data_IF_271620475550
#
_entry.id   IF_271620475550
#
_cell.length_a   1.000
_cell.length_b   1.000
_cell.length_c   1.000
_cell.angle_alpha   90.00
_cell.angle_beta   90.00
_cell.angle_gamma   90.00
#
_symmetry.space_group_name_H-M   'P 1'
#
loop_
_entity.id
_entity.type
_entity.pdbx_description
1 polymer ?
#
# COMPACT_ATOMS: atom_id res chain seq x y z
N UNK A 1 6.71 -15.45 20.82
CA UNK A 1 6.41 -15.99 19.19
C UNK A 1 6.00 -14.76 18.72
N UNK A 2 7.10 -14.68 17.20
CA UNK A 2 6.50 -13.71 16.55
C UNK A 2 5.02 -13.72 15.95
N UNK A 3 4.36 -15.18 16.17
CA UNK A 3 3.09 -14.95 15.82
C UNK A 3 1.55 -14.69 16.49
N UNK A 4 2.00 -14.46 17.81
CA UNK A 4 1.33 -13.83 19.12
C UNK A 4 1.18 -12.37 18.47
N UNK A 5 2.54 -11.93 18.33
CA UNK A 5 3.09 -10.06 17.95
C UNK A 5 1.87 -9.87 16.98
N UNK A 6 1.49 -10.90 15.68
CA UNK A 6 1.27 -10.96 14.19
C UNK A 6 -0.35 -10.74 14.69
N UNK A 7 -1.27 -11.13 15.63
CA UNK A 7 -2.30 -11.21 16.04
C UNK A 7 -2.58 -10.06 16.88
N UNK A 8 -1.28 -9.37 17.70
CA UNK A 8 -2.17 -8.15 18.18
C UNK A 8 -1.84 -7.14 17.11
N UNK A 9 -0.43 -6.92 16.34
CA UNK A 9 -0.48 -6.24 15.27
C UNK A 9 -1.56 -6.03 14.73
N UNK A 10 -2.00 -6.93 13.95
CA UNK A 10 -3.05 -7.03 13.14
C UNK A 10 -4.58 -6.58 13.43
N UNK A 11 -4.78 -6.70 14.70
CA UNK A 11 -5.61 -6.46 15.43
C UNK A 11 -6.01 -5.04 15.47
N UNK A 12 -5.26 -4.54 16.36
CA UNK A 12 -4.84 -2.93 16.95
C UNK A 12 -4.55 -2.18 15.08
N UNK A 13 -4.14 -2.78 14.22
CA UNK A 13 -4.05 -1.81 12.69
C UNK A 13 -5.30 -2.10 12.29
N UNK A 14 -6.00 -3.17 12.38
CA UNK A 14 -7.36 -3.19 11.71
C UNK A 14 -8.44 -2.30 12.42
N UNK A 15 -8.06 -2.08 13.87
CA UNK A 15 -8.81 -1.14 14.76
C UNK A 15 -8.94 -0.20 14.53
N UNK A 16 -7.64 0.29 14.33
CA UNK A 16 -7.27 1.75 14.64
C UNK A 16 -7.29 2.56 12.99
N UNK A 17 -7.17 1.72 11.90
CA UNK A 17 -7.19 2.30 10.69
C UNK A 17 -8.95 2.50 10.25
N UNK A 18 -9.99 1.53 10.74
CA UNK A 18 -11.62 1.18 10.94
C UNK A 18 -11.31 2.26 11.47
N UNK A 19 -10.99 3.24 12.82
CA UNK A 19 -11.67 3.98 13.83
C UNK A 19 -11.22 5.61 12.85
N UNK A 20 -9.92 5.67 12.41
CA UNK A 20 -9.22 6.60 11.79
C UNK A 20 -10.64 6.87 10.58
N UNK A 21 -10.15 5.78 9.51
CA UNK A 21 -11.08 6.48 8.41
C UNK A 21 -12.05 6.51 8.13
N UNK A 22 -13.04 5.97 9.64
CA UNK A 22 -15.05 5.90 10.18
C UNK A 22 -14.38 7.30 10.75
N UNK A 23 -13.89 8.02 11.67
CA UNK A 23 -13.57 9.57 11.94
C UNK A 23 -13.49 10.64 11.48
N UNK A 24 -12.71 10.34 9.89
CA UNK A 24 -12.64 10.71 8.29
C UNK A 24 -13.74 11.17 7.72
N UNK A 25 -14.79 9.77 7.69
CA UNK A 25 -15.87 9.72 7.18
C UNK A 25 -17.06 10.43 7.80
N UNK A 26 -16.77 11.02 9.45
CA UNK A 26 -17.95 11.78 9.75
C UNK A 26 -18.55 13.06 9.18
N UNK A 27 -17.60 13.98 8.59
CA UNK A 27 -18.30 14.90 8.29
C UNK A 27 -18.99 14.43 6.73
N UNK A 28 -18.84 13.95 5.79
CA UNK A 28 -18.94 13.68 4.77
C UNK A 28 -20.69 12.69 4.80
N UNK A 29 -20.56 11.85 6.00
CA UNK A 29 -21.90 11.15 5.65
C UNK A 29 -22.84 12.42 6.26
N UNK A 30 -22.27 13.16 7.28
CA UNK A 30 -23.35 14.42 7.22
C UNK A 30 -23.70 15.01 5.97
N UNK A 31 -23.04 15.55 5.46
CA UNK A 31 -23.36 15.91 3.55
C UNK A 31 -24.06 14.77 3.00
N UNK A 32 -23.88 13.57 3.21
CA UNK A 32 -24.90 12.11 2.67
C UNK A 32 -26.44 12.55 3.07
N UNK A 33 -25.93 12.82 4.37
CA UNK A 33 -27.57 12.47 5.23
C UNK A 33 -28.38 13.89 5.02
N UNK A 34 -27.73 14.78 4.85
CA UNK A 34 -28.33 16.38 4.26
C UNK A 34 -28.91 16.05 2.90
N UNK A 35 -28.44 15.75 2.28
CA UNK A 35 -28.83 15.71 0.80
C UNK A 35 -29.45 14.03 0.46
N UNK A 36 -29.56 13.16 1.35
CA UNK A 36 -30.63 12.15 1.45
C UNK A 36 -32.42 12.64 1.02
N UNK A 37 -33.01 12.15 -0.20
CA UNK A 37 -34.16 12.31 -0.18
C UNK A 37 -35.06 11.58 -0.05
N UNK A 38 -34.56 9.96 0.67
CA UNK A 38 -35.34 8.88 0.95
C UNK A 38 -35.20 8.88 2.62
N UNK A 39 -36.37 8.50 3.28
CA UNK A 39 -36.38 8.56 5.26
C UNK A 39 -34.99 7.37 5.44
N UNK A 40 -35.04 6.36 5.04
CA UNK A 40 -34.28 5.29 5.07
C UNK A 40 -33.14 5.60 5.16
N UNK A 41 -32.58 6.54 4.33
CA UNK A 41 -31.03 6.67 3.73
C UNK A 41 -30.93 7.86 4.55
N UNK A 42 -31.40 9.06 4.86
CA UNK A 42 -31.64 9.78 5.78
C UNK A 42 -31.25 9.66 7.22
N UNK A 43 -31.98 8.35 7.87
CA UNK A 43 -31.33 7.67 8.96
C UNK A 43 -30.61 7.12 9.13
N UNK A 44 -30.16 6.73 8.05
CA UNK A 44 -28.64 5.43 8.36
C UNK A 44 -27.60 6.55 8.10
N UNK A 45 -27.56 7.55 7.36
CA UNK A 45 -26.70 8.29 7.52
C UNK A 45 -26.75 8.97 8.58
N UNK A 46 -28.10 9.48 8.84
CA UNK A 46 -28.08 9.80 10.47
C UNK A 46 -27.02 9.39 11.62
N UNK A 47 -27.60 8.05 11.77
CA UNK A 47 -27.36 7.28 12.76
C UNK A 47 -25.03 7.41 12.44
N UNK A 48 -24.74 6.85 11.30
CA UNK A 48 -23.41 7.32 11.25
C UNK A 48 -22.61 8.84 11.22
N UNK A 49 -23.07 9.87 10.53
CA UNK A 49 -22.97 11.37 10.94
C UNK A 49 -23.12 11.67 12.79
N UNK A 50 -23.26 10.96 13.57
CA UNK A 50 -22.95 10.88 15.16
C UNK A 50 -23.39 12.59 15.41
N UNK A 51 -24.63 12.52 14.77
CA UNK A 51 -25.44 14.09 15.45
C UNK A 51 -23.99 15.27 14.58
N UNK A 52 -23.30 15.33 13.87
CA UNK A 52 -22.21 16.10 13.48
C UNK A 52 -22.84 17.53 12.68
N UNK A 53 -23.10 18.44 13.41
CA UNK A 53 -23.31 19.81 12.84
C UNK A 53 -22.61 20.89 12.07
N UNK A 54 -21.60 20.30 12.09
CA UNK A 54 -20.61 21.43 11.53
C UNK A 54 -20.05 22.64 12.31
N UNK A 55 -20.42 22.57 13.54
CA UNK A 55 -19.86 23.66 14.65
C UNK A 55 -18.22 23.96 14.83
N UNK A 56 -18.09 25.01 15.48
CA UNK A 56 -16.63 25.42 15.96
C UNK A 56 -15.87 24.41 16.78
N UNK A 57 -16.96 23.84 17.50
CA UNK A 57 -16.41 22.89 18.87
C UNK A 57 -15.96 21.72 17.96
N UNK A 58 -16.64 21.03 17.14
CA UNK A 58 -16.99 19.74 16.51
C UNK A 58 -15.62 19.87 15.28
N UNK A 59 -15.23 20.84 14.83
CA UNK A 59 -13.98 21.19 14.08
C UNK A 59 -12.75 21.12 14.90
N UNK A 60 -13.13 21.65 15.71
CA UNK A 60 -11.60 21.93 17.10
C UNK A 60 -11.29 20.29 17.71
N UNK A 61 -12.08 19.64 17.74
CA UNK A 61 -12.04 18.57 18.49
C UNK A 61 -11.94 17.00 17.18
N UNK A 62 -12.54 17.35 16.16
CA UNK A 62 -12.16 16.41 14.86
C UNK A 62 -11.11 16.77 14.36
N UNK A 63 -10.31 17.82 14.09
CA UNK A 63 -8.93 17.69 13.81
C UNK A 63 -7.89 17.79 15.11
N UNK A 64 -8.23 17.82 15.89
CA UNK A 64 -7.14 17.15 17.30
C UNK A 64 -6.94 15.66 16.86
N UNK A 65 -8.41 15.27 16.75
CA UNK A 65 -8.22 14.04 17.22
C UNK A 65 -8.02 13.01 15.91
N UNK A 66 -7.96 13.38 14.70
CA UNK A 66 -7.53 13.42 13.54
C UNK A 66 -6.21 12.99 13.01
N UNK A 67 -5.76 14.10 14.00
CA UNK A 67 -3.91 14.23 14.08
C UNK A 67 -3.59 13.71 14.75
N UNK A 68 -4.07 13.61 16.29
CA UNK A 68 -3.56 12.22 17.18
C UNK A 68 -3.76 10.85 16.27
N UNK A 69 -4.89 10.60 15.69
CA UNK A 69 -5.14 9.22 15.11
C UNK A 69 -3.68 9.00 14.00
N UNK A 70 -3.70 10.12 13.06
CA UNK A 70 -2.56 10.32 12.06
C UNK A 70 -1.56 9.79 12.70
N UNK A 71 -0.66 10.72 13.51
CA UNK A 71 0.64 11.09 14.48
C UNK A 71 0.93 9.05 15.00
N UNK A 72 -0.60 8.65 15.45
CA UNK A 72 -0.29 6.92 16.18
C UNK A 72 -0.14 6.21 15.25
N UNK A 73 -1.18 6.54 14.34
CA UNK A 73 -0.94 5.25 12.84
C UNK A 73 0.31 4.43 11.99
N UNK A 74 0.95 6.06 11.88
CA UNK A 74 2.21 6.02 11.31
C UNK A 74 3.85 5.22 11.63
N UNK A 75 3.67 5.26 13.31
CA UNK A 75 4.70 4.08 13.64
C UNK A 75 4.05 3.32 13.82
N UNK A 76 2.65 2.73 13.66
CA UNK A 76 1.92 1.54 13.89
C UNK A 76 2.22 1.00 12.50
N UNK A 77 1.75 1.09 11.63
CA UNK A 77 1.83 0.84 10.00
C UNK A 77 3.40 0.29 10.15
N UNK A 78 4.53 1.03 10.24
CA UNK A 78 5.69 0.60 10.25
C UNK A 78 6.15 -0.36 10.91
N UNK A 79 5.62 -0.37 12.48
CA UNK A 79 5.63 -1.81 13.64
C UNK A 79 4.91 -2.84 13.10
N UNK A 80 3.50 -3.16 12.34
CA UNK A 80 3.00 -4.21 12.05
C UNK A 80 3.51 -4.32 10.93
N UNK A 81 3.95 -4.32 10.11
CA UNK A 81 4.72 -4.39 9.00
C UNK A 81 6.34 -5.63 9.27
N UNK A 82 6.45 -4.73 10.54
CA UNK A 82 8.39 -5.16 10.84
C UNK A 82 7.91 -6.07 11.69
N UNK A 83 6.97 -6.21 12.12
CA UNK A 83 6.44 -7.63 13.22
C UNK A 83 6.05 -8.22 12.25
N UNK A 84 5.92 -8.92 11.11
CA UNK A 84 5.17 -9.75 10.22
C UNK A 84 6.60 -10.51 9.75
N UNK A 85 7.89 -9.06 9.64
CA UNK A 85 8.62 -9.87 9.31
C UNK A 85 10.01 -10.19 10.15
N UNK A 86 9.21 -10.06 11.48
CA UNK A 86 10.25 -11.06 12.52
C UNK A 86 9.59 -12.31 12.58
N UNK A 87 8.86 -12.68 11.84
CA UNK A 87 8.25 -14.20 11.66
C UNK A 87 9.11 -15.03 11.38
N UNK A 88 9.99 -14.03 10.15
CA UNK A 88 11.23 -14.75 9.10
C UNK A 88 12.31 -14.66 9.96
N UNK A 89 12.59 -13.50 10.12
CA UNK A 89 13.60 -12.53 10.59
C UNK A 89 14.44 -13.36 11.93
N UNK A 90 13.37 -13.68 12.81
CA UNK A 90 13.50 -14.33 14.24
C UNK A 90 14.01 -15.77 13.99
N UNK A 91 13.87 -16.02 13.10
CA UNK A 91 14.34 -17.68 12.68
C UNK A 91 15.50 -18.07 12.04
N UNK A 92 16.64 -19.18 12.38
CA UNK A 92 17.46 -19.93 11.67
C UNK A 92 17.51 -20.10 10.48
N UNK A 93 16.60 -19.59 9.51
CA UNK A 93 16.51 -20.85 8.17
C UNK A 93 17.47 -19.65 7.72
N UNK A 94 18.52 -19.96 6.92
CA UNK A 94 19.76 -19.24 5.91
C UNK A 94 19.28 -18.15 5.17
N UNK A 95 18.20 -18.26 4.50
CA UNK A 95 17.66 -17.33 3.92
C UNK A 95 16.50 -16.24 4.50
N UNK A 96 16.01 -16.85 5.89
CA UNK A 96 15.56 -15.64 6.67
C UNK A 96 16.11 -15.14 7.63
N UNK A 97 17.63 -15.45 7.74
CA UNK A 97 17.84 -14.88 9.04
C UNK A 97 18.79 -13.61 8.89
N UNK A 98 17.83 -12.19 8.32
CA UNK A 98 18.86 -11.53 8.33
C UNK A 98 18.05 -10.42 9.12
N UNK A 99 19.04 -9.03 9.32
CA UNK A 99 18.41 -8.10 9.86
C UNK A 99 17.86 -6.96 9.15
N UNK A 100 17.98 -7.14 7.93
CA UNK A 100 17.62 -6.00 7.05
C UNK A 100 15.89 -6.23 6.49
N UNK A 101 15.49 -6.90 7.23
CA UNK A 101 14.38 -7.61 6.69
C UNK A 101 12.93 -6.52 7.33
N UNK A 102 12.89 -6.36 8.47
CA UNK A 102 12.09 -5.25 9.23
C UNK A 102 12.02 -3.80 8.00
N UNK A 103 12.78 -3.17 7.84
CA UNK A 103 12.63 -2.13 7.33
C UNK A 103 12.97 -2.71 5.55
N UNK A 104 13.42 -3.15 5.49
CA UNK A 104 12.70 -3.54 4.03
C UNK A 104 11.04 -4.43 3.56
N UNK A 105 10.71 -5.03 4.25
CA UNK A 105 9.15 -5.43 3.77
C UNK A 105 8.25 -4.16 4.38
N UNK A 106 8.93 -3.00 5.24
CA UNK A 106 8.08 -2.12 5.18
C UNK A 106 8.06 -1.29 3.82
N UNK A 107 9.52 -1.21 3.33
CA UNK A 107 9.51 -0.61 2.06
C UNK A 107 8.70 -1.48 1.23
N UNK A 108 8.38 -2.13 0.78
CA UNK A 108 7.98 -3.29 -0.18
C UNK A 108 6.58 -3.10 0.21
N UNK A 109 5.68 -2.97 1.53
CA UNK A 109 4.59 -2.54 1.58
C UNK A 109 3.94 -1.53 0.98
N UNK A 110 5.00 -0.22 1.24
CA UNK A 110 4.41 1.05 0.38
C UNK A 110 4.40 0.67 -1.02
N UNK A 111 5.69 0.29 -1.45
CA UNK A 111 5.76 0.05 -2.65
C UNK A 111 4.30 -0.49 -3.52
N UNK A 112 4.05 -2.01 -2.92
CA UNK A 112 2.89 -2.50 -3.06
C UNK A 112 1.55 -1.79 -2.89
N UNK A 113 2.02 -1.23 -1.79
CA UNK A 113 0.47 -0.61 -1.76
C UNK A 113 -0.11 0.55 -2.55
N UNK A 114 1.66 1.16 -2.58
CA UNK A 114 1.10 3.03 -3.62
C UNK A 114 0.73 2.17 -5.29
N UNK A 115 1.20 0.84 -5.63
CA UNK A 115 1.25 0.48 -6.73
C UNK A 115 -0.33 0.04 -7.55
N UNK A 116 -1.33 -0.84 -5.90
CA UNK A 116 -2.48 -1.10 -5.85
C UNK A 116 -3.19 0.06 -5.91
N UNK A 117 -3.07 1.17 -4.84
CA UNK A 117 -3.92 2.22 -4.57
C UNK A 117 -4.10 2.67 -6.46
N UNK A 118 -3.18 2.48 -7.49
CA UNK A 118 -2.61 3.14 -8.78
C UNK A 118 -3.83 2.29 -9.52
N UNK A 119 -3.67 1.44 -9.20
CA UNK A 119 -4.57 0.15 -10.03
C UNK A 119 -5.68 0.32 -9.71
N UNK A 120 -6.17 0.73 -9.16
CA UNK A 120 -8.22 1.14 -8.58
C UNK A 120 -8.06 2.35 -9.11
N UNK A 121 -7.58 3.46 -8.95
CA UNK A 121 -7.59 4.90 -9.13
C UNK A 121 -7.60 5.03 -10.59
N UNK A 122 -6.95 4.69 -11.19
CA UNK A 122 -6.79 4.65 -12.76
C UNK A 122 -7.81 4.50 -13.59
N UNK A 123 -8.90 2.89 -13.48
CA UNK A 123 -9.79 2.93 -13.56
C UNK A 123 -10.73 3.69 -13.25
N UNK A 124 -10.75 3.86 -11.76
CA UNK A 124 -12.11 4.96 -11.34
C UNK A 124 -12.18 6.40 -12.09
N UNK A 125 -11.01 6.82 -12.25
CA UNK A 125 -10.69 8.06 -12.78
C UNK A 125 -11.65 8.01 -13.67
N UNK A 126 -11.21 7.40 -14.81
CA UNK A 126 -11.75 6.99 -16.28
C UNK A 126 -12.73 6.68 -15.79
N UNK A 127 -13.89 5.86 -15.26
CA UNK A 127 -15.36 5.50 -15.07
C UNK A 127 -16.36 6.56 -14.60
N UNK A 128 -15.67 7.02 -13.49
CA UNK A 128 -16.29 7.97 -12.65
C UNK A 128 -15.87 9.38 -13.24
N UNK A 129 -15.08 9.69 -14.06
CA UNK A 129 -14.69 11.10 -15.10
C UNK A 129 -14.04 12.01 -13.97
N UNK A 130 -13.51 11.14 -12.76
CA UNK A 130 -13.19 12.32 -11.90
C UNK A 130 -11.94 13.28 -12.35
N UNK A 131 -11.52 13.50 -13.53
CA UNK A 131 -10.31 14.03 -14.04
C UNK A 131 -9.76 15.49 -13.41
N UNK A 132 -11.02 16.65 -12.47
CA UNK A 132 -10.64 17.40 -12.23
C UNK A 132 -10.20 17.31 -10.94
N UNK A 133 -10.28 16.54 -10.19
CA UNK A 133 -9.95 15.95 -8.67
C UNK A 133 -8.96 15.48 -8.88
N UNK A 134 -8.92 14.07 -9.04
CA UNK A 134 -7.77 13.38 -9.27
C UNK A 134 -6.72 14.04 -10.81
N UNK A 135 -5.83 14.45 -10.58
CA UNK A 135 -5.55 15.56 -11.62
C UNK A 135 -4.19 14.54 -11.85
N UNK A 136 -3.41 14.61 -12.69
CA UNK A 136 -2.22 13.87 -13.31
C UNK A 136 -0.53 13.85 -11.82
N UNK A 137 -0.88 15.42 -11.51
CA UNK A 137 0.21 15.75 -10.77
C UNK A 137 -0.13 14.80 -9.64
N UNK A 138 -1.16 14.51 -8.99
CA UNK A 138 -1.17 13.09 -7.99
C UNK A 138 -0.50 11.82 -8.44
N UNK A 139 -1.19 11.15 -10.06
CA UNK A 139 -0.92 10.28 -10.52
C UNK A 139 1.18 10.10 -10.43
N UNK A 140 1.73 11.70 -11.12
CA UNK A 140 3.43 11.50 -11.25
C UNK A 140 4.02 11.68 -9.74
N UNK A 141 3.43 11.98 -8.60
CA UNK A 141 3.82 11.99 -6.92
C UNK A 141 3.67 10.56 -6.79
N UNK A 142 2.53 10.20 -6.98
CA UNK A 142 2.90 8.67 -6.67
C UNK A 142 4.28 7.89 -7.37
N UNK A 143 3.74 7.77 -8.68
CA UNK A 143 4.92 7.00 -9.00
C UNK A 143 6.82 7.85 -8.79
N UNK A 144 6.61 8.92 -7.94
CA UNK A 144 7.43 9.11 -7.88
C UNK A 144 8.34 8.16 -6.23
N UNK A 145 6.85 8.13 -5.37
CA UNK A 145 7.17 7.16 -4.32
C UNK A 145 7.41 5.96 -4.58
N UNK A 146 6.57 5.48 -5.66
CA UNK A 146 6.70 3.88 -5.88
C UNK A 146 8.15 4.10 -6.51
N UNK A 147 9.14 5.11 -7.55
CA UNK A 147 10.28 4.65 -8.07
C UNK A 147 11.75 4.89 -6.51
N UNK A 148 11.20 5.44 -5.52
CA UNK A 148 11.72 5.61 -4.22
C UNK A 148 11.69 4.13 -3.71
N UNK A 149 10.48 3.89 -3.12
CA UNK A 149 10.73 2.33 -2.68
C UNK A 149 11.03 1.25 -3.19
N UNK A 150 10.90 1.65 -4.46
CA UNK A 150 11.50 0.53 -5.48
C UNK A 150 12.96 0.35 -6.04
N UNK A 151 13.46 1.41 -5.75
CA UNK A 151 14.81 1.17 -5.67
C UNK A 151 15.25 1.17 -4.00
N UNK A 152 15.03 1.37 -3.63
CA UNK A 152 15.32 0.76 -1.87
C UNK A 152 15.13 -0.76 -1.99
N UNK A 153 13.94 -0.89 -2.55
CA UNK A 153 13.93 -2.67 -2.44
C UNK A 153 15.04 -3.62 -3.70
N UNK A 154 15.30 -2.69 -4.41
CA UNK A 154 16.20 -3.26 -5.04
C UNK A 154 17.47 -3.32 -4.41
N UNK A 155 18.05 -1.81 -3.86
CA UNK A 155 19.14 -1.97 -3.18
C UNK A 155 19.01 -3.18 -1.63
N UNK A 156 18.02 -3.06 -1.28
CA UNK A 156 17.90 -4.48 -0.06
C UNK A 156 18.09 -5.63 -0.90
N UNK A 157 17.73 -6.19 -1.94
CA UNK A 157 18.23 -7.08 -2.71
C UNK A 157 19.66 -7.20 -3.15
N UNK A 158 20.55 -6.16 -3.63
CA UNK A 158 21.88 -6.14 -3.66
C UNK A 158 22.54 -6.52 -2.78
N UNK A 159 22.11 -6.01 -1.60
CA UNK A 159 22.97 -6.02 -0.33
C UNK A 159 22.56 -7.54 0.55
N UNK A 160 21.61 -8.42 0.30
CA UNK A 160 21.29 -9.89 0.67
C UNK A 160 22.47 -10.56 -0.75
N UNK A 161 22.33 -10.68 -1.18
CA UNK A 161 23.52 -11.13 -2.41
C UNK A 161 24.83 -10.84 -2.31
N UNK A 162 24.83 -9.42 -1.43
CA UNK A 162 26.28 -9.02 -1.29
C UNK A 162 27.01 -9.66 0.55
N UNK A 163 25.87 -9.34 1.21
CA UNK A 163 26.14 -10.37 2.61
C UNK A 163 26.18 -11.78 2.32
N UNK A 164 25.45 -12.72 1.64
CA UNK A 164 25.95 -13.83 0.96
C UNK A 164 27.29 -14.24 0.54
N UNK A 165 27.55 -13.59 0.03
CA UNK A 165 28.58 -13.78 -0.52
C UNK A 165 29.97 -13.60 0.46
N UNK A 166 29.74 -12.20 1.57
CA UNK A 166 30.75 -11.34 2.40
C UNK A 166 30.40 -12.49 3.54
N UNK A 167 29.52 -13.45 4.25
CA UNK A 167 29.57 -14.18 5.07
C UNK A 167 30.23 -15.05 4.80
N UNK A 168 30.61 -15.83 4.12
CA UNK A 168 31.78 -16.89 4.00
C UNK A 168 30.92 -18.02 4.43
N UNK A 169 29.67 -18.17 5.07
CA UNK A 169 28.85 -19.31 5.16
C UNK A 169 28.37 -20.34 3.74
N UNK A 170 28.56 -21.23 3.92
CA UNK A 170 28.76 -22.07 2.85
C UNK A 170 27.01 -22.35 2.43
N UNK A 171 26.02 -22.42 3.61
CA UNK A 171 24.48 -22.43 3.46
C UNK A 171 23.73 -21.22 2.51
N UNK A 172 24.49 -19.89 3.57
CA UNK A 172 23.80 -18.60 2.98
C UNK A 172 24.05 -18.26 1.30
N UNK A 173 25.42 -19.13 1.00
CA UNK A 173 25.76 -18.70 -0.56
C UNK A 173 25.12 -19.69 -1.15
N UNK A 174 24.81 -20.93 -0.96
CA UNK A 174 23.98 -22.16 -1.66
C UNK A 174 22.77 -21.71 -1.96
N UNK A 175 21.93 -20.88 -0.75
CA UNK A 175 21.10 -20.68 -0.72
C UNK A 175 20.59 -19.56 -1.98
N UNK A 176 21.46 -18.30 -1.81
CA UNK A 176 21.04 -17.39 -2.82
C UNK A 176 21.33 -17.98 -3.81
N UNK A 177 22.60 -18.89 -4.45
CA UNK A 177 22.79 -18.83 -5.51
C UNK A 177 21.43 -20.33 -6.15
N UNK A 178 20.68 -20.55 -5.15
CA UNK A 178 19.75 -21.79 -5.38
C UNK A 178 18.46 -20.49 -5.76
N UNK A 179 18.57 -19.62 -5.63
CA UNK A 179 17.18 -18.11 -6.00
C UNK A 179 17.88 -18.12 -7.58
N UNK A 180 18.71 -18.13 -8.17
CA UNK A 180 19.09 -17.77 -9.35
C UNK A 180 19.55 -18.70 -10.09
N UNK A 181 19.19 -20.29 -9.79
CA UNK A 181 19.47 -21.04 -10.76
C UNK A 181 18.91 -22.78 -10.01
N UNK A 182 18.06 -22.04 -8.89
CA UNK A 182 17.56 -23.43 -8.50
C UNK A 182 16.08 -23.58 -9.48
N UNK A 183 15.41 -24.36 -8.62
CA UNK A 183 13.79 -24.94 -9.36
C UNK A 183 13.39 -23.95 -9.39
N UNK A 184 13.46 -22.32 -8.62
CA UNK A 184 12.29 -21.37 -8.66
C UNK A 184 12.88 -20.28 -9.30
N UNK A 185 13.92 -20.65 -10.26
CA UNK A 185 14.85 -19.34 -10.78
C UNK A 185 13.93 -18.33 -11.61
N UNK A 186 12.60 -18.85 -12.12
CA UNK A 186 11.93 -18.05 -12.98
C UNK A 186 11.59 -16.88 -12.13
N UNK A 187 11.23 -17.18 -10.82
CA UNK A 187 10.15 -16.34 -9.95
C UNK A 187 11.24 -15.25 -9.30
N UNK A 188 13.04 -15.69 -9.45
CA UNK A 188 13.73 -14.48 -9.48
C UNK A 188 13.95 -13.53 -10.28
N UNK A 189 14.44 -14.49 -11.65
CA UNK A 189 14.33 -13.31 -12.75
C UNK A 189 13.37 -12.38 -13.24
N UNK A 190 12.34 -13.39 -13.59
CA UNK A 190 10.86 -12.68 -13.93
C UNK A 190 10.10 -11.80 -12.85
N UNK A 191 10.07 -12.51 -11.45
CA UNK A 191 9.55 -11.67 -10.41
C UNK A 191 9.86 -10.67 -9.82
N UNK A 192 11.61 -11.03 -8.79
CA UNK A 192 11.86 -9.75 -8.70
C UNK A 192 12.74 -8.57 -9.15
N UNK A 193 13.57 -9.44 -10.22
CA UNK A 193 14.66 -8.67 -11.17
C UNK A 193 13.54 -8.15 -12.01
N UNK A 194 12.90 -8.35 -12.93
CA UNK A 194 11.83 -7.49 -14.04
C UNK A 194 11.25 -6.99 -13.12
N UNK A 195 10.12 -7.72 -12.38
CA UNK A 195 8.71 -6.71 -12.10
C UNK A 195 9.13 -5.43 -11.00
N UNK A 196 10.07 -5.91 -9.68
CA UNK A 196 10.48 -5.30 -8.86
C UNK A 196 11.50 -4.19 -9.27
N UNK A 197 12.70 -4.91 -9.94
CA UNK A 197 13.87 -3.88 -9.48
C UNK A 197 13.82 -2.75 -11.21
N UNK A 198 13.55 -3.49 -11.90
CA UNK A 198 13.61 -2.90 -13.28
C UNK A 198 12.30 -2.33 -14.26
N UNK A 199 11.26 -2.57 -13.78
CA UNK A 199 9.94 -2.32 -14.00
C UNK A 199 9.29 -0.74 -13.48
N UNK A 200 10.37 -0.22 -12.13
CA UNK A 200 10.05 1.03 -11.49
C UNK A 200 10.86 2.05 -11.93
N UNK A 201 12.39 1.24 -12.43
CA UNK A 201 13.35 2.32 -13.09
C UNK A 201 12.80 3.43 -13.98
N UNK A 202 11.26 2.76 -15.04
CA UNK A 202 10.73 3.61 -16.26
C UNK A 202 10.27 4.96 -15.72
N UNK A 203 10.17 5.01 -14.34
CA UNK A 203 9.51 6.38 -13.71
C UNK A 203 10.77 7.32 -13.84
N UNK A 204 11.91 6.86 -13.85
CA UNK A 204 12.83 7.90 -14.28
C UNK A 204 12.74 9.48 -15.02
N UNK A 205 12.14 8.60 -16.07
CA UNK A 205 11.39 9.27 -17.17
C UNK A 205 10.17 10.37 -17.00
N UNK A 206 10.57 11.53 -17.20
CA UNK A 206 9.33 11.90 -16.53
C UNK A 206 8.20 11.84 -17.64
N UNK A 207 7.93 11.27 -18.48
CA UNK A 207 7.35 10.88 -19.98
C UNK A 207 6.51 9.63 -19.27
N UNK A 208 6.79 8.85 -19.11
CA UNK A 208 6.55 7.41 -18.66
C UNK A 208 5.84 8.04 -17.23
N UNK A 209 6.18 9.03 -16.28
CA UNK A 209 5.32 9.07 -15.30
C UNK A 209 3.44 10.16 -15.90
N UNK A 210 3.95 10.28 -17.05
CA UNK A 210 2.62 11.16 -17.59
C UNK A 210 1.31 10.02 -18.82
N UNK A 211 2.38 9.04 -19.18
CA UNK A 211 1.31 8.16 -19.58
C UNK A 211 0.75 7.09 -19.16
N UNK A 212 -0.29 7.46 -18.97
CA UNK A 212 -1.99 6.00 -17.88
C UNK A 212 -1.47 4.68 -18.34
N UNK A 213 -1.03 4.34 -19.67
CA UNK A 213 -0.61 3.30 -19.76
C UNK A 213 0.56 2.12 -19.65
N UNK A 214 1.31 3.25 -19.28
CA UNK A 214 2.78 3.20 -18.59
C UNK A 214 2.48 2.78 -17.40
N UNK A 215 2.31 4.14 -16.80
CA UNK A 215 2.12 3.71 -15.04
C UNK A 215 1.28 2.38 -14.96
N UNK A 216 -0.07 2.02 -15.34
CA UNK A 216 -0.61 1.07 -15.28
C UNK A 216 -0.21 -0.23 -15.22
N UNK A 217 0.69 -0.42 -16.43
CA UNK A 217 1.60 -1.80 -16.68
C UNK A 217 2.88 -1.92 -15.64
N UNK A 218 3.30 -0.49 -15.22
CA UNK A 218 4.58 -0.58 -14.15
C UNK A 218 3.62 -1.12 -12.63
N UNK A 219 2.28 -0.55 -12.51
CA UNK A 219 1.42 -1.04 -11.10
C UNK A 219 1.31 -2.37 -11.12
N UNK A 220 1.34 -2.62 -12.61
CA UNK A 220 0.58 -4.21 -12.73
C UNK A 220 2.33 -5.36 -12.50
N UNK A 221 2.72 -5.14 -12.74
CA UNK A 221 4.58 -5.54 -12.87
C UNK A 221 4.77 -5.53 -11.34
N UNK A 222 4.71 -4.50 -10.66
CA UNK A 222 5.07 -4.15 -9.34
C UNK A 222 3.99 -4.77 -8.42
N UNK A 223 2.55 -5.00 -8.59
CA UNK A 223 2.00 -6.29 -7.58
C UNK A 223 2.30 -7.76 -7.73
N UNK A 224 2.19 -8.04 -9.11
CA UNK A 224 2.83 -9.13 -9.76
C UNK A 224 4.21 -9.61 -8.57
N UNK A 225 5.47 -8.50 -8.92
CA UNK A 225 6.63 -9.18 -8.37
C UNK A 225 6.52 -9.06 -6.93
N UNK A 226 5.95 -8.21 -5.84
CA UNK A 226 5.67 -8.34 -4.44
C UNK A 226 5.48 -9.87 -4.40
N UNK A 227 4.27 -9.90 -4.99
CA UNK A 227 3.81 -11.34 -4.72
C UNK A 227 4.60 -12.24 -4.52
N UNK A 228 5.41 -12.77 -5.99
CA UNK A 228 6.54 -13.43 -6.52
C UNK A 228 7.61 -13.51 -4.97
N UNK A 229 7.82 -11.77 -5.06
CA UNK A 229 9.07 -11.99 -3.75
C UNK A 229 8.45 -13.11 -2.24
N UNK A 230 7.63 -12.64 -2.06
CA UNK A 230 6.35 -13.03 -1.03
C UNK A 230 6.85 -15.04 -0.94
N UNK A 231 6.60 -15.01 -2.10
CA UNK A 231 6.54 -16.70 -2.36
C UNK A 231 8.25 -17.25 -2.46
N UNK A 232 9.26 -16.92 -3.20
CA UNK A 232 10.70 -16.56 -3.26
C UNK A 232 11.09 -16.69 -1.47
N UNK A 233 10.70 -15.65 -0.70
CA UNK A 233 11.15 -16.17 0.32
C UNK A 233 10.82 -17.07 1.13
N UNK A 234 9.40 -17.24 1.27
CA UNK A 234 8.92 -18.24 1.81
C UNK A 234 9.11 -19.46 1.00
N UNK A 235 8.85 -20.32 -0.07
CA UNK A 235 8.73 -21.37 -0.18
C UNK A 235 10.27 -21.62 -1.02
N UNK A 236 10.64 -20.56 -1.46
CA UNK A 236 12.17 -20.83 -1.86
C UNK A 236 13.55 -21.17 -1.01
N UNK A 237 12.84 -20.26 0.42
CA UNK A 237 13.84 -20.69 1.03
C UNK A 237 13.79 -22.04 2.20
N UNK A 238 12.25 -22.76 2.08
CA UNK A 238 12.25 -23.87 2.65
C UNK A 238 12.13 -24.84 1.80
N UNK A 239 12.48 -24.60 0.45
CA UNK A 239 12.64 -26.10 -0.30
C UNK A 239 13.56 -26.10 -0.54
N UNK A 240 15.05 -25.69 0.02
CA UNK A 240 16.25 -25.99 0.21
C UNK A 240 16.76 -25.78 1.19
N UNK A 241 16.61 -26.09 2.19
CA UNK A 241 17.19 -25.92 3.68
C UNK A 241 18.41 -26.84 4.17
N UNK A 242 19.10 -26.66 5.42
CA UNK A 242 20.31 -27.36 5.90
C UNK A 242 20.20 -28.67 5.32
N UNK A 243 19.28 -29.69 5.20
CA UNK A 243 19.49 -31.11 4.90
C UNK A 243 19.07 -31.59 3.69
N UNK A 244 19.56 -31.90 2.76
CA UNK A 244 19.43 -32.14 1.37
C UNK A 244 18.68 -33.33 1.21
N UNK A 245 18.12 -34.30 2.41
CA UNK A 245 17.22 -35.48 2.11
C UNK A 245 15.85 -34.61 2.87
N UNK A 246 15.59 -33.45 2.97
CA UNK A 246 14.36 -32.92 3.06
C UNK A 246 14.10 -31.88 2.29
N UNK A 247 14.63 -31.90 0.76
CA UNK A 247 14.43 -30.83 -0.20
C UNK A 247 13.43 -31.40 -0.89
N UNK A 248 12.41 -30.25 -1.09
CA UNK A 248 10.79 -30.61 -1.88
C UNK A 248 10.47 -29.16 -2.68
N UNK A 249 10.18 -29.67 -3.53
CA UNK A 249 9.63 -28.46 -4.25
C UNK A 249 7.98 -28.34 -4.24
N UNK A 250 7.84 -26.98 -3.87
CA UNK A 250 6.01 -26.69 -3.59
C UNK A 250 5.68 -26.54 -4.88
N UNK A 251 4.31 -26.94 -5.08
CA UNK A 251 3.37 -26.99 -6.04
C UNK A 251 2.09 -27.42 -5.05
N UNK A 252 1.69 -26.01 -5.61
CA UNK A 252 0.25 -25.59 -5.35
C UNK A 252 -0.80 -26.46 -5.97
N UNK A 253 -1.62 -26.52 -5.11
CA UNK A 253 -2.45 -27.47 -5.73
C UNK A 253 -3.72 -26.46 -5.87
N UNK A 254 -5.04 -26.81 -6.53
CA UNK A 254 -6.09 -26.56 -6.97
C UNK A 254 -6.58 -25.77 -5.87
N UNK A 255 -6.70 -26.02 -4.66
CA UNK A 255 -7.63 -25.42 -3.75
C UNK A 255 -6.47 -24.21 -3.17
N UNK A 256 -5.26 -23.95 -3.31
CA UNK A 256 -4.55 -22.98 -2.56
C UNK A 256 -4.56 -22.01 -3.75
N UNK A 257 -4.68 -22.04 -5.32
CA UNK A 257 -5.24 -21.29 -6.26
C UNK A 257 -6.71 -20.33 -6.23
N UNK A 258 -7.63 -21.48 -5.51
CA UNK A 258 -9.10 -21.10 -5.72
C UNK A 258 -9.13 -20.19 -4.14
N UNK A 259 -8.49 -20.44 -3.20
CA UNK A 259 -8.02 -19.29 -2.26
C UNK A 259 -7.81 -17.96 -2.01
N UNK A 260 -6.69 -17.81 -3.21
CA UNK A 260 -6.01 -16.94 -3.56
C UNK A 260 -7.05 -16.49 -4.52
N UNK A 261 -7.77 -16.42 -5.87
CA UNK A 261 -8.78 -16.07 -5.96
C UNK A 261 -10.29 -15.69 -5.74
N UNK A 262 -10.42 -16.14 -4.43
CA UNK A 262 -11.37 -16.23 -3.81
C UNK A 262 -10.94 -14.81 -2.60
N UNK A 263 -9.61 -14.55 -2.22
CA UNK A 263 -9.29 -13.51 -1.35
C UNK A 263 -9.53 -11.92 -2.79
N UNK A 264 -9.29 -12.39 -3.93
CA UNK A 264 -9.37 -11.18 -4.77
C UNK A 264 -10.96 -10.72 -5.13
N UNK A 265 -11.72 -11.83 -5.39
CA UNK A 265 -12.87 -12.01 -5.08
C UNK A 265 -13.93 -11.01 -4.12
N UNK A 266 -13.24 -11.48 -2.56
CA UNK A 266 -13.95 -10.38 -1.41
C UNK A 266 -13.05 -9.40 -1.30
N UNK A 267 -11.95 -9.28 -1.80
CA UNK A 267 -11.57 -7.57 -1.73
C UNK A 267 -12.06 -6.88 -3.06
N UNK A 268 -12.35 -7.33 -4.12
CA UNK A 268 -12.82 -6.52 -5.31
C UNK A 268 -14.46 -6.10 -4.75
N UNK A 269 -15.45 -7.47 -3.92
CA UNK A 269 -16.72 -7.24 -3.69
C UNK A 269 -16.74 -6.29 -2.93
N UNK A 270 -15.89 -6.41 -1.74
CA UNK A 270 -15.90 -5.04 -0.78
C UNK A 270 -15.45 -3.60 -1.14
N UNK A 271 -14.67 -3.67 -1.93
CA UNK A 271 -14.27 -2.17 -2.42
C UNK A 271 -15.47 -1.86 -3.62
N UNK A 272 -15.97 -2.83 -4.02
CA UNK A 272 -17.10 -2.56 -5.21
C UNK A 272 -18.31 -1.80 -4.47
N UNK A 273 -18.32 -2.30 -3.17
CA UNK A 273 -19.88 -1.65 -2.39
C UNK A 273 -19.20 -0.31 -1.57
N UNK A 274 -17.91 -0.07 -1.46
CA UNK A 274 -17.57 0.85 -0.49
C UNK A 274 -17.68 2.20 -1.58
N UNK A 275 -17.19 1.85 -2.76
CA UNK A 275 -17.71 2.72 -4.03
C UNK A 275 -19.05 3.28 -4.26
N UNK A 276 -20.25 2.11 -4.13
CA UNK A 276 -21.48 2.22 -4.33
C UNK A 276 -22.29 3.01 -3.13
N UNK A 277 -21.83 2.90 -1.63
CA UNK A 277 -22.19 3.56 -0.80
C UNK A 277 -22.04 4.35 0.00
N UNK A 278 -20.67 4.42 -0.14
CA UNK A 278 -19.95 6.03 0.74
C UNK A 278 -18.53 6.66 -0.37
N UNK A 279 -18.73 8.01 0.05
CA UNK A 279 -18.20 9.06 -0.76
C UNK A 279 -16.60 8.00 -0.93
N UNK A 280 -16.12 8.10 -2.56
CA UNK A 280 -14.72 7.80 -2.47
C UNK A 280 -13.54 8.95 -2.65
N UNK A 281 -14.28 10.18 -2.25
CA UNK A 281 -13.62 11.30 -2.10
C UNK A 281 -13.78 12.00 -1.04
N UNK A 282 -13.05 11.71 -0.16
CA UNK A 282 -13.54 13.35 1.33
C UNK A 282 -12.98 14.32 1.06
N UNK A 283 -15.33 14.43 0.91
CA UNK A 283 -15.25 16.01 0.35
C UNK A 283 -14.89 17.62 1.34
N UNK A 284 -14.71 17.05 2.74
CA UNK A 284 -14.52 18.14 3.94
C UNK A 284 -13.30 18.52 3.27
N UNK A 285 -12.32 17.51 2.72
CA UNK A 285 -10.88 17.77 3.23
C UNK A 285 -10.43 18.44 1.63
N UNK A 286 -11.06 17.91 0.32
CA UNK A 286 -10.75 19.00 -0.38
C UNK A 286 -11.76 20.11 -0.41
N UNK A 287 -12.71 20.56 0.03
CA UNK A 287 -12.76 21.66 0.23
C UNK A 287 -11.85 22.78 0.92
N UNK A 288 -11.44 21.89 1.73
CA UNK A 288 -10.34 23.10 2.49
C UNK A 288 -8.93 23.15 1.82
N UNK A 289 -8.33 22.29 0.75
CA UNK A 289 -7.75 22.11 0.23
C UNK A 289 -7.44 22.74 -1.28
N UNK A 290 -8.95 23.66 -1.66
CA UNK A 290 -9.42 24.57 -2.30
C UNK A 290 -8.69 25.88 -2.23
N UNK A 291 -7.66 26.78 -3.43
CA UNK A 291 -7.17 28.03 -3.64
C UNK A 291 -8.61 28.60 -2.71
N UNK A 292 -9.75 28.55 -2.90
CA UNK A 292 -10.97 29.73 -2.23
C UNK A 292 -10.89 29.49 -1.09
N UNK A 293 -10.94 28.36 -0.28
CA UNK A 293 -10.69 28.20 1.33
C UNK A 293 -9.33 29.14 1.72
N UNK A 294 -8.33 29.46 1.45
CA UNK A 294 -7.13 30.22 1.58
C UNK A 294 -7.93 31.63 2.47
N UNK A 295 -7.67 31.86 3.56
CA UNK A 295 -7.97 33.22 3.95
C UNK A 295 -7.65 34.46 3.41
N UNK A 296 -6.26 34.36 2.49
CA UNK A 296 -5.76 35.06 2.00
C UNK A 296 -5.76 35.17 0.64
N UNK A 297 -7.08 34.14 0.07
CA UNK A 297 -7.36 34.02 -1.45
C UNK A 297 -7.57 35.83 -1.73
N UNK A 298 -8.14 36.31 -1.56
CA UNK A 298 -8.55 37.90 -1.41
C UNK A 298 -7.80 38.85 -1.72
N UNK A 299 -6.62 38.50 -1.02
CA UNK A 299 -5.77 39.64 -0.99
C UNK A 299 -4.30 39.46 -2.46
N UNK A 300 -4.23 38.10 -2.29
CA UNK A 300 -3.29 37.43 -3.68
C UNK A 300 -3.79 37.75 -5.06
N UNK A 301 -5.53 37.95 -4.57
CA UNK A 301 -6.28 37.96 -6.08
C UNK A 301 -6.22 39.29 -6.56
N UNK A 302 -6.14 40.61 -5.61
CA UNK A 302 -5.54 41.67 -6.06
C UNK A 302 -4.85 42.41 -6.00
N UNK A 303 -4.18 41.91 -5.48
CA UNK A 303 -2.49 41.98 -5.97
C UNK A 303 -2.06 42.06 -7.49
N UNK A 304 -2.53 41.44 -8.27
CA UNK A 304 -2.26 40.94 -9.68
C UNK A 304 -2.73 41.97 -10.15
N UNK A 305 -3.86 42.30 -9.86
CA UNK A 305 -4.54 43.20 -10.84
C UNK A 305 -3.80 45.19 -10.50
N UNK A 306 -2.58 44.83 -10.00
CA UNK A 306 -2.17 46.65 -9.89
C UNK A 306 -1.02 46.38 -10.43
N UNK A 307 -0.76 45.00 -11.46
CA UNK A 307 0.86 45.26 -12.04
C UNK A 307 0.75 44.93 -13.86
N UNK A 308 -0.61 45.73 -13.65
CA UNK A 308 -0.59 45.91 -15.33
C UNK A 308 -1.01 46.95 -15.93
#
# INVERSE_FOLDING_TARGET
SALMWDVFAVSTYFTVSVLFWYTGLIPDLATLRDRATTKVRKFLFGIFACGWRGSNRNWRHYEMAYLLLAGLSTPLVLSVHSVVSFDFASTLVPTWHSTIFPPYFVAGAIFGGFAMVLTLLLPARAIFKLHDVITPQHVDKMAKIILLTGSFVAYAYAMEFFVAWYSGNSYEKFAFWNRIFGPYWWYWWFGMLFCNCLSPQLFWFSWCRGNVFVVFFVCMCVNAGMWFERFIIIAGGLARDFLPSSWRVFHPTWVDIWTYLGTIGIFTSLFLLFIRFLPMIAMSEVKTAVPEADPHYGARATGKEHTR
#
